data_IF_192607617861
#
_entry.id   IF_192607617861
#
_cell.length_a   1.000
_cell.length_b   1.000
_cell.length_c   1.000
_cell.angle_alpha   90.00
_cell.angle_beta   90.00
_cell.angle_gamma   90.00
#
_symmetry.space_group_name_H-M   'P 1'
#
loop_
_entity.id
_entity.type
_entity.pdbx_description
1 polymer ?
#
# COMPACT_ATOMS: atom_id res chain seq x y z
N UNK A 1 -24.96 12.17 -15.23
CA UNK A 1 -24.71 11.54 -13.97
C UNK A 1 -23.91 10.24 -15.28
N UNK A 2 -22.61 9.86 -14.60
CA UNK A 2 -22.19 8.92 -15.34
C UNK A 2 -22.38 7.19 -15.20
N UNK A 3 -22.09 6.98 -17.03
CA UNK A 3 -22.84 5.24 -16.93
C UNK A 3 -21.68 4.33 -15.83
N UNK A 4 -20.70 4.40 -15.40
CA UNK A 4 -19.56 3.85 -15.00
C UNK A 4 -20.25 2.92 -13.69
N UNK A 5 -19.65 1.92 -13.49
CA UNK A 5 -19.51 1.68 -12.36
C UNK A 5 -18.55 2.22 -10.98
N UNK A 6 -19.06 2.66 -10.17
CA UNK A 6 -18.13 3.25 -8.89
C UNK A 6 -17.26 2.40 -9.04
N UNK A 7 -15.62 3.24 -7.95
CA UNK A 7 -14.78 2.34 -7.44
C UNK A 7 -15.35 1.85 -6.16
N UNK A 8 -15.16 0.22 -6.25
CA UNK A 8 -15.02 -0.07 -5.08
C UNK A 8 -15.08 0.37 -3.28
N UNK A 9 -16.30 0.35 -2.53
CA UNK A 9 -15.77 0.73 -1.26
C UNK A 9 -15.96 2.51 -1.44
N UNK A 10 -15.89 3.05 -2.48
CA UNK A 10 -15.46 4.67 -2.61
C UNK A 10 -15.96 5.67 -3.64
N UNK A 11 -16.79 6.82 -3.38
CA UNK A 11 -17.25 7.35 -4.57
C UNK A 11 -15.85 7.72 -5.55
N UNK A 12 -14.79 8.10 -5.37
CA UNK A 12 -13.87 8.49 -6.32
C UNK A 12 -12.19 7.25 -6.27
N UNK A 13 -12.08 7.53 -7.26
CA UNK A 13 -10.49 6.20 -7.59
C UNK A 13 -9.54 6.80 -6.37
N UNK A 14 -8.74 6.71 -5.97
CA UNK A 14 -7.59 6.34 -5.41
C UNK A 14 -6.03 6.10 -5.70
N UNK A 15 -5.87 7.10 -6.52
CA UNK A 15 -4.51 6.50 -7.03
C UNK A 15 -3.24 7.24 -6.22
N UNK A 16 -2.46 6.33 -5.77
CA UNK A 16 -1.54 6.70 -4.78
C UNK A 16 -0.07 7.03 -5.14
N UNK A 17 -0.29 7.95 -6.50
CA UNK A 17 0.78 8.07 -7.13
C UNK A 17 1.14 9.83 -6.98
N UNK A 18 2.43 9.93 -6.70
CA UNK A 18 2.43 11.02 -5.71
C UNK A 18 2.72 12.29 -7.32
N UNK A 19 2.20 13.44 -7.43
CA UNK A 19 2.21 14.12 -8.32
C UNK A 19 3.47 14.44 -8.75
N UNK A 20 3.54 14.47 -10.17
CA UNK A 20 5.04 14.60 -11.00
C UNK A 20 6.20 15.78 -10.37
N UNK A 21 5.05 16.76 -9.65
CA UNK A 21 6.07 18.09 -9.49
C UNK A 21 6.34 17.86 -8.07
N UNK A 22 6.34 17.19 -7.08
CA UNK A 22 6.28 16.73 -5.84
C UNK A 22 7.66 15.38 -6.04
N UNK A 23 7.58 15.02 -6.99
CA UNK A 23 8.63 13.05 -6.93
C UNK A 23 9.93 13.58 -6.72
N UNK A 24 10.45 14.43 -7.37
CA UNK A 24 11.66 14.93 -7.00
C UNK A 24 12.69 14.94 -5.57
N UNK A 25 11.24 15.65 -4.88
CA UNK A 25 11.57 16.32 -3.45
C UNK A 25 11.45 14.49 -3.06
N UNK A 26 10.43 14.02 -3.02
CA UNK A 26 9.88 12.63 -2.37
C UNK A 26 11.42 11.75 -2.87
N UNK A 27 11.74 11.65 -4.07
CA UNK A 27 13.08 10.96 -4.17
C UNK A 27 14.31 11.43 -3.28
N UNK A 28 14.16 12.59 -3.25
CA UNK A 28 15.40 13.10 -2.13
C UNK A 28 15.19 12.73 -0.59
N UNK A 29 14.35 12.83 -0.50
CA UNK A 29 13.83 12.59 1.16
C UNK A 29 13.85 10.73 1.07
N UNK A 30 13.42 9.76 0.24
CA UNK A 30 13.51 8.54 -0.21
C UNK A 30 15.08 7.79 0.46
N UNK A 31 15.91 8.76 -0.30
CA UNK A 31 17.37 7.89 -0.32
C UNK A 31 17.73 8.42 0.82
N UNK A 32 17.64 9.49 1.82
CA UNK A 32 17.86 9.05 3.98
C UNK A 32 16.75 8.46 4.20
N UNK A 33 16.01 7.74 3.44
CA UNK A 33 15.44 6.73 4.50
C UNK A 33 16.08 5.06 4.83
N UNK A 34 15.31 4.38 5.89
CA UNK A 34 15.75 3.01 5.46
C UNK A 34 14.60 2.74 4.73
N UNK A 35 16.15 1.46 3.78
CA UNK A 35 15.42 0.89 2.64
C UNK A 35 15.07 -0.92 2.95
N UNK A 36 13.52 -1.02 2.51
CA UNK A 36 12.31 -1.96 2.54
C UNK A 36 13.09 -2.81 1.05
N UNK A 37 13.99 -3.68 0.86
CA UNK A 37 14.14 -4.57 -0.59
C UNK A 37 12.22 -5.07 -0.45
N UNK A 38 11.82 -5.20 -1.95
CA UNK A 38 10.64 -5.59 -2.24
C UNK A 38 10.68 -7.11 -3.21
N UNK A 39 10.27 -7.27 -2.91
CA UNK A 39 9.57 -8.74 -4.05
C UNK A 39 8.66 -8.54 -5.47
N UNK A 40 9.31 -9.16 -6.27
CA UNK A 40 8.42 -8.27 -7.80
C UNK A 40 6.94 -8.89 -7.50
N UNK A 41 6.19 -9.38 -6.65
CA UNK A 41 5.08 -9.35 -6.16
C UNK A 41 4.80 -8.06 -5.49
N UNK A 42 5.45 -7.51 -4.55
CA UNK A 42 5.13 -6.18 -3.89
C UNK A 42 5.19 -4.99 -5.10
N UNK A 43 6.14 -5.28 -5.63
CA UNK A 43 6.46 -3.63 -6.58
C UNK A 43 4.87 -4.05 -7.45
N UNK A 44 4.91 -5.17 -7.96
CA UNK A 44 3.70 -5.31 -8.62
C UNK A 44 2.40 -4.85 -8.36
N UNK A 45 2.41 -4.98 -6.34
CA UNK A 45 1.29 -4.63 -5.36
C UNK A 45 1.35 -2.73 -5.44
N UNK A 46 2.34 -2.28 -5.67
CA UNK A 46 2.70 -0.92 -6.03
C UNK A 46 2.52 -0.13 -6.44
N UNK A 47 2.37 -0.83 -7.69
CA UNK A 47 1.63 -0.35 -9.77
C UNK A 47 0.74 -0.27 -9.64
N UNK A 48 -0.47 -1.28 -8.57
CA UNK A 48 -2.20 -1.22 -8.26
C UNK A 48 -2.62 -0.14 -7.36
N UNK A 49 -1.21 -0.08 -6.22
CA UNK A 49 -1.61 1.17 -5.64
C UNK A 49 -1.57 2.49 -6.09
N UNK A 50 -0.50 2.89 -7.11
CA UNK A 50 -0.09 3.77 -7.88
C UNK A 50 -1.23 4.35 -8.67
N UNK A 51 -1.99 3.22 -9.25
CA UNK A 51 -3.01 3.27 -10.28
C UNK A 51 -4.13 3.72 -10.13
N UNK A 52 -4.52 3.16 -8.29
CA UNK A 52 -6.03 3.05 -7.55
C UNK A 52 -6.38 2.18 -8.19
N UNK A 53 -6.10 0.62 -8.55
CA UNK A 53 -6.96 -0.51 -8.58
C UNK A 53 -7.19 -1.10 -7.52
N UNK A 54 -6.12 -0.91 -6.30
CA UNK A 54 -6.88 -1.56 -4.47
C UNK A 54 -7.87 -0.06 -3.91
N UNK A 55 -8.41 0.83 -4.90
CA UNK A 55 -9.00 1.46 -4.38
C UNK A 55 -10.23 0.72 -3.32
N UNK A 56 -10.42 1.08 -2.11
CA UNK A 56 -10.19 2.45 -1.18
C UNK A 56 -8.92 2.55 -0.46
N UNK A 57 -7.93 1.13 -0.30
CA UNK A 57 -6.98 1.15 0.22
C UNK A 57 -6.08 2.01 0.35
N UNK A 58 -5.08 2.57 1.50
CA UNK A 58 -4.36 3.83 1.81
C UNK A 58 -2.63 3.50 1.79
N UNK A 59 -2.97 1.82 1.63
CA UNK A 59 -1.60 1.42 1.31
C UNK A 59 -1.47 -0.17 1.59
N UNK A 60 -0.30 -1.12 2.03
CA UNK A 60 -0.31 -2.37 2.36
C UNK A 60 -1.14 -2.46 4.11
N UNK A 61 -2.02 -3.61 4.23
CA UNK A 61 -2.65 -3.72 5.50
C UNK A 61 -1.96 -4.02 6.60
N UNK A 62 -2.71 -3.04 7.72
CA UNK A 62 -2.08 -3.20 9.10
C UNK A 62 -2.88 -4.51 9.51
N UNK A 63 -2.28 -5.24 10.53
CA UNK A 63 -2.50 -6.07 11.27
C UNK A 63 -4.55 -6.19 11.54
N UNK A 64 -4.90 -5.55 11.65
CA UNK A 64 -6.42 -5.61 11.86
C UNK A 64 -7.33 -5.70 10.56
N UNK A 65 -6.77 -5.30 9.51
CA UNK A 65 -7.03 -5.29 7.94
C UNK A 65 -7.19 -6.70 7.34
N UNK A 66 -5.50 -7.37 7.51
CA UNK A 66 -4.97 -8.19 7.22
C UNK A 66 -5.92 -9.64 8.06
N UNK A 67 -5.97 -9.30 9.25
CA UNK A 67 -6.84 -10.54 10.01
C UNK A 67 -8.16 -10.42 9.64
N UNK A 68 -9.07 -10.00 9.20
CA UNK A 68 -10.66 -9.63 8.96
C UNK A 68 -9.91 -9.76 7.35
N UNK A 69 -9.40 -9.89 6.40
CA UNK A 69 -8.95 -10.19 5.54
C UNK A 69 -9.02 -11.42 5.31
N UNK A 70 -8.23 -12.21 6.11
CA UNK A 70 -7.58 -13.93 5.76
C UNK A 70 -9.04 -14.38 6.30
N UNK A 71 -9.57 -13.99 7.76
CA UNK A 71 -10.60 -14.73 8.55
C UNK A 71 -12.25 -14.70 7.70
N UNK A 72 -12.17 -13.11 7.52
CA UNK A 72 -13.71 -12.79 7.13
C UNK A 72 -14.01 -12.42 5.84
N UNK A 73 -12.96 -12.32 5.62
CA UNK A 73 -12.72 -12.24 3.85
C UNK A 73 -12.86 -9.95 3.89
N UNK A 74 -12.98 -9.22 4.95
CA UNK A 74 -13.25 -8.05 5.02
C UNK A 74 -12.20 -7.17 5.74
N UNK A 75 -12.60 -5.74 5.50
CA UNK A 75 -11.15 -5.05 5.90
C UNK A 75 -11.95 -4.84 7.37
N UNK A 76 -11.03 -4.10 8.48
CA UNK A 76 -11.61 -3.61 9.66
C UNK A 76 -12.81 -2.70 9.57
N UNK A 77 -12.99 -1.90 8.48
CA UNK A 77 -14.08 -1.24 8.22
C UNK A 77 -15.24 -1.96 8.06
N UNK A 78 -15.29 -3.22 7.48
CA UNK A 78 -15.80 -4.24 7.47
C UNK A 78 -16.55 -4.75 5.69
N UNK A 79 -15.28 -3.53 4.95
CA UNK A 79 -15.79 -3.48 3.40
C UNK A 79 -15.37 -5.12 2.74
N UNK A 80 -15.90 -5.94 2.25
CA UNK A 80 -15.60 -7.00 1.46
C UNK A 80 -14.30 -7.01 0.71
N UNK A 81 -13.23 -7.87 1.11
CA UNK A 81 -11.83 -7.81 0.53
C UNK A 81 -11.38 -9.00 0.79
N UNK A 82 -11.24 -9.87 0.14
CA UNK A 82 -10.78 -11.12 0.19
C UNK A 82 -9.03 -11.97 -0.20
N UNK A 83 -8.16 -10.89 -0.50
CA UNK A 83 -7.00 -11.01 -1.08
C UNK A 83 -6.34 -9.87 -0.16
N UNK A 84 -5.00 -10.80 0.90
CA UNK A 84 -4.14 -9.80 1.36
C UNK A 84 -3.27 -9.08 0.83
N UNK A 85 -3.12 -7.53 1.07
CA UNK A 85 -2.03 -7.02 0.49
C UNK A 85 -1.39 -6.43 1.71
N UNK A 86 0.28 -7.46 1.36
CA UNK A 86 1.23 -7.14 2.69
C UNK A 86 2.24 -7.16 2.17
N UNK A 87 3.00 -6.27 2.97
CA UNK A 87 4.35 -6.21 2.90
C UNK A 87 5.13 -6.61 3.50
N UNK A 88 6.07 -7.98 2.87
CA UNK A 88 7.11 -8.82 4.19
C UNK A 88 8.18 -8.41 3.98
N UNK A 89 9.08 -8.37 5.05
CA UNK A 89 10.62 -8.28 5.17
C UNK A 89 10.86 -9.16 6.72
N UNK A 90 12.50 -9.53 6.22
CA UNK A 90 13.20 -10.55 6.87
C UNK A 90 12.99 -9.76 8.52
N UNK A 91 13.11 -10.86 9.20
CA UNK A 91 13.34 -10.63 10.88
C UNK A 91 14.11 -9.43 11.19
N UNK A 92 15.17 -9.56 11.16
CA UNK A 92 16.20 -8.65 11.49
C UNK A 92 16.14 -6.72 11.21
N UNK A 93 14.89 -7.03 9.63
CA UNK A 93 14.62 -5.64 9.71
C UNK A 93 13.64 -5.31 9.93
N UNK A 94 12.53 -6.26 9.91
CA UNK A 94 11.54 -5.74 10.84
C UNK A 94 11.71 -5.28 12.18
N UNK A 95 12.65 -5.87 12.94
CA UNK A 95 13.01 -5.62 14.42
C UNK A 95 13.92 -4.61 14.21
N UNK A 96 14.14 -3.84 12.87
CA UNK A 96 14.89 -2.54 13.56
C UNK A 96 13.97 -1.20 13.07
N UNK A 97 13.16 -1.33 12.59
CA UNK A 97 11.86 -0.15 12.12
C UNK A 97 11.21 -0.25 13.22
N UNK A 98 11.22 1.21 13.98
CA UNK A 98 10.08 1.74 14.66
C UNK A 98 8.35 1.64 14.27
N UNK A 99 7.29 1.48 15.73
CA UNK A 99 6.23 1.94 14.97
C UNK A 99 6.09 3.73 14.21
N UNK A 100 5.88 3.76 13.47
CA UNK A 100 6.15 5.12 12.65
C UNK A 100 7.06 5.88 12.22
N UNK A 101 7.90 4.87 11.55
CA UNK A 101 8.96 5.19 11.09
C UNK A 101 8.76 5.15 9.37
N UNK A 102 9.00 6.22 8.98
CA UNK A 102 9.35 6.20 7.76
C UNK A 102 10.08 5.32 7.01
N UNK A 103 10.01 4.33 5.77
CA UNK A 103 11.21 4.33 5.65
C UNK A 103 10.80 3.84 3.49
N UNK A 104 12.05 3.62 2.83
CA UNK A 104 12.14 3.90 1.51
C UNK A 104 11.72 2.50 0.93
N UNK A 105 10.61 1.53 0.03
CA UNK A 105 10.19 0.50 -0.40
C UNK A 105 11.32 0.77 -1.84
N UNK A 106 12.07 -0.33 -2.04
CA UNK A 106 12.81 -0.60 -3.07
C UNK A 106 12.88 -1.55 -3.90
N UNK A 107 13.31 -1.22 -5.34
CA UNK A 107 13.15 -2.91 -6.42
C UNK A 107 14.81 -3.06 -5.69
N UNK A 108 14.81 -4.22 -6.54
CA UNK A 108 16.20 -4.61 -6.91
C UNK A 108 16.64 -4.27 -7.80
#
# INVERSE_FOLDING_TARGET
MSKLVPPHGSDDLKPLLIPEVERADEMKRAGGLKKVPMTSKETSDILMFAMGAYTPLDGFMNEADWRGCCGDMKLASGLFWPIPITLSADSDLADSISDGEEVALVDE
#
